data_IF_603481176815
#
_entry.id   IF_603481176815
#
_cell.length_a   1.000
_cell.length_b   1.000
_cell.length_c   1.000
_cell.angle_alpha   90.00
_cell.angle_beta   90.00
_cell.angle_gamma   90.00
#
_symmetry.space_group_name_H-M   'P 1'
#
loop_
_entity.id
_entity.type
_entity.pdbx_description
1 polymer ?
#
# COMPACT_ATOMS: atom_id res chain seq x y z
N UNK A 1 3.14 16.71 -8.31
CA UNK A 1 4.54 15.50 -8.35
C UNK A 1 4.37 14.16 -9.12
N UNK A 2 4.02 13.97 -10.60
CA UNK A 2 3.68 12.78 -11.06
C UNK A 2 4.54 11.24 -10.91
N UNK A 3 5.88 11.26 -10.16
CA UNK A 3 6.62 10.44 -10.35
C UNK A 3 7.10 10.23 -9.18
N UNK A 4 6.97 9.14 -8.85
CA UNK A 4 7.97 8.61 -6.89
C UNK A 4 8.48 7.58 -7.38
N UNK A 5 8.87 6.68 -8.82
CA UNK A 5 9.72 5.85 -9.17
C UNK A 5 10.98 6.34 -8.23
N UNK A 6 11.69 7.63 -7.70
CA UNK A 6 13.08 7.48 -6.95
C UNK A 6 12.55 7.10 -5.79
N UNK A 7 11.43 6.33 -5.43
CA UNK A 7 11.51 5.64 -3.95
C UNK A 7 12.30 4.30 -3.84
N UNK A 8 11.73 3.73 -4.90
CA UNK A 8 12.46 2.25 -5.30
C UNK A 8 14.07 2.30 -4.84
N UNK A 9 14.97 3.82 -4.77
CA UNK A 9 16.43 3.48 -4.69
C UNK A 9 16.31 3.77 -3.26
N UNK A 10 15.17 4.15 -2.49
CA UNK A 10 15.49 4.48 -1.13
C UNK A 10 16.04 3.23 0.11
N UNK A 11 16.56 2.17 -0.07
CA UNK A 11 17.10 1.23 0.35
C UNK A 11 16.99 1.16 2.10
N UNK A 12 17.20 2.11 2.66
CA UNK A 12 17.07 2.12 3.77
C UNK A 12 15.72 2.74 4.37
N UNK A 13 14.87 2.50 3.72
CA UNK A 13 13.25 3.19 3.95
C UNK A 13 12.67 2.20 4.69
N UNK A 14 12.39 2.58 6.19
CA UNK A 14 11.71 1.89 6.94
C UNK A 14 9.80 1.77 6.83
N UNK A 15 9.72 3.01 6.47
CA UNK A 15 8.22 3.42 6.34
C UNK A 15 7.75 4.43 5.24
N UNK A 16 7.19 4.26 4.08
CA UNK A 16 6.77 4.95 2.64
C UNK A 16 5.15 5.58 3.20
N UNK A 17 5.15 6.98 3.71
CA UNK A 17 3.98 7.62 3.30
C UNK A 17 3.82 8.35 2.41
N UNK A 18 2.90 8.17 1.46
CA UNK A 18 2.33 8.67 0.31
C UNK A 18 1.08 9.82 0.77
N UNK A 19 0.95 11.18 0.57
CA UNK A 19 0.07 12.28 1.23
C UNK A 19 -0.49 12.65 0.04
N UNK A 20 -1.83 13.33 -0.25
CA UNK A 20 -2.25 14.38 -1.06
C UNK A 20 -1.62 14.23 -2.28
N UNK A 21 -1.30 13.10 -2.94
CA UNK A 21 -0.44 13.05 -4.15
C UNK A 21 -1.78 12.42 -5.44
N UNK A 22 -1.93 13.49 -5.88
CA UNK A 22 -3.41 13.88 -7.42
C UNK A 22 -3.01 12.63 -8.04
N UNK A 23 -1.98 12.47 -8.78
CA UNK A 23 -1.53 12.03 -10.00
C UNK A 23 -0.90 10.75 -9.94
N UNK A 24 -1.05 10.14 -8.66
CA UNK A 24 0.10 9.28 -8.99
C UNK A 24 -0.98 7.93 -8.98
N UNK A 25 -0.57 7.05 -10.25
CA UNK A 25 -1.56 5.97 -10.56
C UNK A 25 -1.35 4.46 -10.18
N UNK A 26 0.36 4.26 -9.73
CA UNK A 26 0.77 3.26 -9.09
C UNK A 26 2.18 3.40 -8.27
N UNK A 27 2.10 2.17 -7.23
CA UNK A 27 3.66 2.41 -6.40
C UNK A 27 4.79 1.75 -7.17
N UNK A 28 5.66 2.79 -6.85
CA UNK A 28 6.92 2.07 -7.62
C UNK A 28 6.69 0.78 -6.90
N UNK A 29 8.34 -0.12 -7.57
CA UNK A 29 8.76 -1.28 -7.36
C UNK A 29 9.41 -0.86 -5.98
N UNK A 30 8.81 -1.88 -4.88
CA UNK A 30 9.38 -1.95 -3.60
C UNK A 30 10.10 -3.19 -3.18
N UNK A 31 10.56 -3.98 -4.22
CA UNK A 31 11.24 -5.15 -3.70
C UNK A 31 12.45 -4.84 -3.18
N UNK A 32 13.54 -3.98 -3.38
CA UNK A 32 14.59 -3.79 -3.11
C UNK A 32 14.77 -3.10 -2.18
N UNK A 33 13.48 -2.64 -1.32
CA UNK A 33 13.73 -1.72 -0.09
C UNK A 33 13.40 -3.34 1.40
N UNK A 34 14.75 -3.70 2.01
CA UNK A 34 14.51 -4.79 2.24
C UNK A 34 14.30 -4.01 3.71
N UNK A 35 13.94 -3.07 4.45
CA UNK A 35 13.76 -2.49 5.74
C UNK A 35 12.28 -1.71 5.39
N UNK A 36 12.18 -1.41 4.63
CA UNK A 36 10.23 -1.29 4.21
C UNK A 36 9.47 -2.00 5.59
N UNK A 37 8.73 -1.91 6.31
CA UNK A 37 7.58 -2.50 7.42
C UNK A 37 6.26 -1.68 7.24
N UNK A 38 5.83 -0.99 6.81
CA UNK A 38 4.83 0.30 6.70
C UNK A 38 4.97 0.91 5.60
N UNK A 39 3.75 0.82 5.10
CA UNK A 39 3.07 1.69 4.12
C UNK A 39 2.03 2.17 4.65
N UNK A 40 2.06 3.71 4.15
CA UNK A 40 0.35 4.62 4.74
C UNK A 40 0.32 5.05 3.32
N UNK A 41 -1.05 5.34 2.89
CA UNK A 41 -1.32 6.02 1.73
C UNK A 41 -2.74 6.46 2.44
N UNK A 42 -2.55 7.82 1.61
CA UNK A 42 -3.37 8.87 2.39
C UNK A 42 -4.01 10.02 0.74
N UNK A 43 -5.25 9.99 0.63
CA UNK A 43 -5.82 10.78 -0.38
C UNK A 43 -4.99 10.28 -2.12
N UNK A 44 -4.81 9.33 -2.70
CA UNK A 44 -4.27 8.70 -3.92
C UNK A 44 -5.65 8.66 -4.61
N UNK A 45 -6.35 9.85 -5.20
CA UNK A 45 -7.53 9.14 -5.77
C UNK A 45 -7.35 8.73 -6.74
N UNK A 46 -6.42 8.30 -7.57
CA UNK A 46 -6.14 7.75 -9.14
C UNK A 46 -5.39 6.58 -8.81
N UNK A 47 -4.57 6.36 -7.38
CA UNK A 47 -4.25 5.08 -7.23
C UNK A 47 -5.26 3.92 -7.63
N UNK A 48 -4.70 2.91 -8.39
CA UNK A 48 -5.11 1.84 -8.62
C UNK A 48 -4.30 0.65 -8.62
N UNK A 49 -2.55 0.60 -8.94
CA UNK A 49 -1.91 -0.10 -9.45
C UNK A 49 -0.79 -0.06 -7.91
N UNK A 50 -1.69 -1.26 -7.03
CA UNK A 50 -0.55 -1.33 -5.86
C UNK A 50 -0.03 -3.01 -6.04
N UNK A 51 0.29 -3.74 -6.67
CA UNK A 51 0.92 -5.00 -7.25
C UNK A 51 1.95 -4.60 -6.23
N UNK A 52 2.79 -3.79 -5.94
CA UNK A 52 4.35 -3.60 -5.81
C UNK A 52 4.05 -3.77 -4.29
N UNK A 53 3.34 -3.61 -3.57
CA UNK A 53 2.93 -3.56 -2.56
C UNK A 53 3.46 -5.83 -2.04
N UNK A 54 2.62 -6.21 -2.84
CA UNK A 54 3.01 -7.57 -2.94
C UNK A 54 4.67 -8.49 -2.90
N UNK A 55 5.54 -7.44 -3.54
CA UNK A 55 6.73 -7.76 -3.84
C UNK A 55 8.42 -7.43 -2.83
N UNK A 56 6.62 -6.37 -1.55
CA UNK A 56 7.85 -5.77 -0.70
C UNK A 56 7.98 -6.91 0.66
N UNK A 57 9.38 -7.63 0.75
CA UNK A 57 9.70 -8.52 1.17
C UNK A 57 9.73 -8.38 2.77
N UNK A 58 9.72 -7.61 3.18
CA UNK A 58 9.70 -7.05 5.09
C UNK A 58 8.17 -6.06 5.34
N UNK A 59 7.56 -5.85 4.17
CA UNK A 59 6.23 -5.40 4.54
C UNK A 59 5.26 -5.89 5.49
N UNK A 60 4.97 -5.20 6.20
CA UNK A 60 4.08 -5.69 7.53
C UNK A 60 2.94 -4.88 7.35
N UNK A 61 2.61 -4.09 7.20
CA UNK A 61 1.55 -3.22 7.71
C UNK A 61 1.62 -1.88 6.46
N UNK A 62 -0.27 -1.99 5.83
CA UNK A 62 -0.28 -1.02 4.73
C UNK A 62 -1.77 -0.49 6.00
N UNK A 63 -1.81 0.78 5.43
CA UNK A 63 -2.65 1.74 5.46
C UNK A 63 -3.04 2.52 4.29
N UNK A 64 -4.27 2.19 3.86
CA UNK A 64 -5.14 3.40 2.82
C UNK A 64 -6.31 3.98 3.07
N UNK A 65 -6.37 5.52 3.13
CA UNK A 65 -7.14 6.72 3.48
C UNK A 65 -7.62 7.25 2.25
N UNK A 66 -8.95 6.95 1.50
CA UNK A 66 -9.42 8.01 0.63
C UNK A 66 -8.69 7.77 -0.63
N UNK A 67 -8.63 6.44 -0.75
CA UNK A 67 -8.16 5.89 -2.23
C UNK A 67 -9.02 5.44 -3.53
N UNK A 68 -10.05 6.40 -3.80
CA UNK A 68 -11.39 6.22 -4.71
C UNK A 68 -11.04 5.62 -5.92
N UNK A 69 -10.28 5.65 -6.50
CA UNK A 69 -10.38 4.26 -7.57
C UNK A 69 -9.81 3.18 -7.45
N UNK A 70 -9.60 2.70 -6.74
CA UNK A 70 -8.86 1.16 -5.91
C UNK A 70 -10.34 0.32 -5.98
N UNK A 71 -9.81 -0.69 -6.69
CA UNK A 71 -11.11 -1.93 -6.03
C UNK A 71 -10.98 -2.56 -4.94
N UNK A 72 -12.14 -3.66 -4.86
CA UNK A 72 -11.38 -4.78 -3.68
C UNK A 72 -10.48 -5.78 -4.40
N UNK A 73 -10.29 -6.32 -5.06
CA UNK A 73 -9.67 -7.23 -5.61
C UNK A 73 -8.67 -6.68 -5.34
N UNK A 74 -8.43 -5.43 -5.89
CA UNK A 74 -6.72 -5.31 -5.59
C UNK A 74 -6.39 -4.88 -4.18
N UNK A 75 -6.83 -4.53 -3.03
CA UNK A 75 -6.84 -4.60 -1.83
C UNK A 75 -6.51 -5.72 -1.46
N UNK A 76 -7.48 -6.66 -1.82
CA UNK A 76 -7.28 -7.68 -1.45
C UNK A 76 -5.92 -8.73 -1.65
N UNK A 77 -5.54 -8.38 -2.68
CA UNK A 77 -4.31 -9.11 -3.82
C UNK A 77 -2.45 -8.62 -2.61
N UNK A 78 -3.06 -7.93 -2.10
CA UNK A 78 -1.70 -7.78 -1.44
C UNK A 78 -1.92 -8.51 -0.18
N UNK A 79 -3.03 -9.07 -0.01
CA UNK A 79 -2.74 -10.36 1.75
C UNK A 79 -1.59 -11.29 -0.04
N UNK A 80 -1.68 -11.47 -1.14
CA UNK A 80 -0.90 -12.75 -1.60
C UNK A 80 0.68 -11.96 -1.02
N UNK A 81 1.34 -11.07 -0.11
CA UNK A 81 2.47 -11.31 0.38
C UNK A 81 2.26 -11.68 1.72
N UNK A 82 2.73 -12.71 1.86
CA UNK A 82 2.73 -13.27 3.48
C UNK A 82 3.24 -12.88 4.66
N UNK A 83 4.27 -11.81 4.42
CA UNK A 83 4.60 -10.76 5.58
C UNK A 83 3.62 -9.57 5.80
N UNK A 84 2.93 -9.84 5.07
CA UNK A 84 1.77 -8.18 5.49
C UNK A 84 0.79 -8.81 6.70
N UNK A 85 0.94 -8.02 7.60
CA UNK A 85 0.07 -8.99 8.87
C UNK A 85 -0.94 -7.52 8.98
N UNK A 86 -0.93 -6.57 8.46
CA UNK A 86 -2.35 -5.81 9.29
C UNK A 86 -2.43 -4.85 7.94
N UNK A 87 -3.48 -4.81 7.45
CA UNK A 87 -4.09 -4.41 6.13
C UNK A 87 -5.67 -3.67 6.35
N UNK A 88 -5.44 -2.16 6.33
CA UNK A 88 -6.57 -1.34 6.50
C UNK A 88 -6.88 -0.50 5.10
N UNK A 89 -7.86 -0.70 4.99
CA UNK A 89 -8.41 0.85 3.96
C UNK A 89 -9.88 1.25 4.28
N UNK A 90 -9.48 2.57 4.43
CA UNK A 90 -10.87 3.46 5.05
C UNK A 90 -10.81 4.39 3.94
N UNK A 91 -12.73 5.04 3.48
CA UNK A 91 -12.67 6.15 2.79
C UNK A 91 -12.89 5.88 1.55
N UNK A 92 -12.12 5.01 1.09
CA UNK A 92 -12.67 4.94 -0.44
C UNK A 92 -14.16 4.70 -0.56
N UNK A 93 -14.10 3.97 -2.20
CA UNK A 93 -15.80 3.38 -2.64
C UNK A 93 -16.24 2.78 -1.58
N UNK A 94 -17.88 2.26 -1.48
CA UNK A 94 -18.31 1.66 -0.54
C UNK A 94 -17.71 0.44 -0.20
N UNK A 95 -17.06 -0.36 -1.58
CA UNK A 95 -16.83 -1.62 -0.89
C UNK A 95 -15.74 -1.94 -0.47
N UNK A 96 -14.56 -0.87 -0.45
CA UNK A 96 -13.05 -0.71 0.59
C UNK A 96 -13.68 0.60 1.31
N UNK A 97 -14.35 1.01 1.57
CA UNK A 97 -14.24 2.04 2.66
C UNK A 97 -13.94 1.67 4.26
N UNK A 98 -14.02 0.15 4.29
CA UNK A 98 -13.68 -0.83 5.49
C UNK A 98 -13.66 -1.67 5.87
N UNK A 99 -12.33 -1.69 4.96
CA UNK A 99 -11.35 -3.34 4.86
C UNK A 99 -10.47 -2.83 6.65
N UNK A 100 -10.61 -4.10 7.28
CA UNK A 100 -9.70 -4.11 8.44
C UNK A 100 -9.15 -5.80 8.31
N UNK A 101 -7.45 -6.19 8.39
CA UNK A 101 -7.74 -7.46 8.32
C UNK A 101 -6.94 -7.39 8.93
N UNK A 102 -6.22 -8.55 9.94
CA UNK A 102 -5.26 -8.69 11.08
C UNK A 102 -4.79 -10.20 10.98
N UNK A 103 -4.02 -10.20 10.26
CA UNK A 103 -3.20 -11.63 10.36
C UNK A 103 -2.27 -12.35 11.20
N UNK A 104 -1.89 -11.48 12.10
CA UNK A 104 -0.86 -11.96 13.34
C UNK A 104 -1.87 -12.88 14.38
N UNK A 105 -2.32 -12.08 14.47
CA UNK A 105 -3.76 -12.53 15.31
C UNK A 105 -4.13 -14.41 15.41
N UNK A 106 -3.82 -15.10 13.77
CA UNK A 106 -4.33 -16.23 13.43
C UNK A 106 -3.09 -16.98 14.15
N UNK A 107 -3.64 -18.01 14.77
CA UNK A 107 -2.83 -19.11 15.30
C UNK A 107 -3.23 -20.28 15.14
#
# INVERSE_FOLDING_TARGET
MNDISFVSTLTGLERLELILLANITKIPNLSNLNKLTEVYIDTLNKLVDITSLVNAKNLRKVNMLGVKSMTKKSVYAVLDNPNVEELRCFGGKSEISDIQINRKDKK
#
